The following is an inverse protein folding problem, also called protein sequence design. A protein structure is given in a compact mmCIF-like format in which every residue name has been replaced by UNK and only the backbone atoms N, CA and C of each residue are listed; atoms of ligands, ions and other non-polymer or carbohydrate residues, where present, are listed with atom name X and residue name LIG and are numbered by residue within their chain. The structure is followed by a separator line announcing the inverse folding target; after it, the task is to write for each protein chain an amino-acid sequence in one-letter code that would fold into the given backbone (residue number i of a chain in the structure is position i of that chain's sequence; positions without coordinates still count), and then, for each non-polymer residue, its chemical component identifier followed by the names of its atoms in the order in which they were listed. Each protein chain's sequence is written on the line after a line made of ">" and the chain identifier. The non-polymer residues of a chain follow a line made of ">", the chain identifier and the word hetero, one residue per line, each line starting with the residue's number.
data_IF_492369235394
#
_entry.id   IF_492369235394
#
_cell.length_a   1.000
_cell.length_b   1.000
_cell.length_c   1.000
_cell.angle_alpha   90.00
_cell.angle_beta   90.00
_cell.angle_gamma   90.00
#
_symmetry.space_group_name_H-M   'P 1'
#
loop_
_entity.id
_entity.type
_entity.pdbx_description
1 polymer ?
#
# COMPACT_ATOMS: atom_id res chain seq x y z
N UNK A 1 84.84 -16.63 0.78
CA UNK A 1 84.28 -16.41 -0.29
C UNK A 1 82.62 -16.98 -0.09
N UNK A 2 81.68 -16.35 0.33
CA UNK A 2 80.62 -16.05 1.22
C UNK A 2 79.41 -16.01 0.12
N UNK A 3 78.76 -16.40 -0.26
CA UNK A 3 77.66 -16.64 -1.29
C UNK A 3 76.17 -16.29 -0.26
N UNK A 4 75.85 -14.99 -0.41
CA UNK A 4 74.78 -14.38 0.51
C UNK A 4 73.13 -15.27 0.07
N UNK A 5 72.57 -16.10 1.32
CA UNK A 5 71.34 -17.19 0.83
C UNK A 5 69.84 -16.32 0.45
N UNK A 6 70.03 -15.10 0.67
CA UNK A 6 68.74 -14.19 0.33
C UNK A 6 68.16 -14.05 -0.73
N UNK A 7 69.09 -14.33 -1.87
CA UNK A 7 68.44 -14.30 -3.31
C UNK A 7 67.40 -15.49 -3.62
N UNK A 8 68.21 -16.86 -2.95
CA UNK A 8 67.27 -17.86 -3.17
C UNK A 8 65.57 -17.94 -2.82
N UNK A 9 65.46 -17.18 -1.45
CA UNK A 9 64.57 -17.43 -1.24
C UNK A 9 63.42 -16.39 -1.66
N UNK A 10 63.27 -14.95 -1.99
CA UNK A 10 62.56 -14.66 -2.82
C UNK A 10 62.52 -15.31 -4.22
N UNK A 11 63.15 -15.87 -5.05
CA UNK A 11 62.86 -16.77 -5.84
C UNK A 11 61.67 -17.57 -6.39
N UNK A 12 61.46 -18.32 -4.75
CA UNK A 12 60.40 -19.43 -4.57
C UNK A 12 59.32 -19.23 -4.34
N UNK A 13 58.90 -17.39 -4.00
CA UNK A 13 57.54 -17.18 -3.10
C UNK A 13 56.96 -16.60 -4.54
N UNK A 14 57.36 -16.21 -5.33
CA UNK A 14 56.82 -15.52 -6.87
C UNK A 14 55.81 -16.52 -7.35
N UNK A 15 56.17 -17.74 -7.48
CA UNK A 15 54.82 -19.08 -7.83
C UNK A 15 53.46 -18.80 -7.18
N UNK A 16 53.78 -18.41 -5.40
CA UNK A 16 52.35 -18.42 -4.60
C UNK A 16 51.52 -17.57 -4.92
N UNK A 17 52.35 -16.33 -5.31
CA UNK A 17 51.56 -15.02 -5.36
C UNK A 17 50.49 -15.03 -6.67
N UNK A 18 51.68 -16.05 -7.85
CA UNK A 18 50.81 -16.08 -9.13
C UNK A 18 49.47 -16.71 -9.01
N UNK A 19 49.32 -17.84 -7.70
CA UNK A 19 48.13 -18.74 -8.03
C UNK A 19 47.24 -17.86 -6.93
N UNK A 20 47.49 -16.96 -6.39
CA UNK A 20 46.31 -16.40 -5.41
C UNK A 20 45.42 -15.12 -6.21
N UNK A 21 46.15 -14.93 -7.29
CA UNK A 21 45.61 -13.86 -8.22
C UNK A 21 43.27 -14.65 -8.58
N UNK A 22 43.55 -15.42 -9.42
CA UNK A 22 42.44 -15.87 -9.85
C UNK A 22 41.48 -16.18 -8.55
N UNK A 23 41.57 -16.48 -7.65
CA UNK A 23 40.67 -16.83 -6.41
C UNK A 23 39.90 -15.42 -5.75
N UNK A 24 40.96 -14.08 -5.88
CA UNK A 24 40.25 -13.18 -5.19
C UNK A 24 39.25 -12.55 -6.23
N UNK A 25 39.47 -13.15 -7.59
CA UNK A 25 37.99 -12.60 -9.01
C UNK A 25 36.99 -13.41 -8.48
N UNK A 26 37.24 -14.68 -8.26
CA UNK A 26 35.88 -15.17 -7.72
C UNK A 26 35.26 -15.19 -6.61
N UNK A 27 35.96 -14.80 -5.62
CA UNK A 27 35.25 -14.33 -4.09
C UNK A 27 35.27 -13.12 -4.13
N UNK A 28 34.83 -12.30 -5.12
CA UNK A 28 34.23 -11.02 -4.70
C UNK A 28 32.70 -11.03 -4.31
N UNK A 29 32.49 -10.62 -2.88
CA UNK A 29 31.04 -10.73 -2.54
C UNK A 29 30.35 -9.76 -3.42
N UNK A 30 29.35 -10.22 -4.76
CA UNK A 30 28.49 -9.86 -5.36
C UNK A 30 27.82 -8.99 -4.45
N UNK A 31 28.29 -7.61 -4.36
CA UNK A 31 27.12 -6.91 -3.41
C UNK A 31 26.08 -6.63 -4.33
N UNK A 32 24.93 -7.38 -3.88
CA UNK A 32 23.53 -7.42 -4.16
C UNK A 32 23.40 -6.35 -3.65
N UNK A 33 23.19 -5.41 -3.53
CA UNK A 33 22.85 -3.62 -3.32
C UNK A 33 21.18 -3.79 -4.09
N UNK A 34 20.56 -5.04 -2.58
CA UNK A 34 18.93 -4.55 -2.83
C UNK A 34 18.59 -3.58 -2.76
N UNK A 35 18.12 -2.89 -3.53
CA UNK A 35 17.67 -1.74 -3.24
C UNK A 35 16.69 -1.72 -2.61
N UNK A 36 16.55 -1.50 -1.21
CA UNK A 36 14.99 -1.43 -0.40
C UNK A 36 14.10 -0.77 -1.43
N UNK A 37 13.02 -1.92 -1.98
CA UNK A 37 11.63 -1.40 -2.75
C UNK A 37 10.83 -0.54 -1.14
N UNK A 38 11.52 0.93 -1.35
CA UNK A 38 11.29 1.21 -0.25
C UNK A 38 9.27 1.42 -1.31
N UNK A 39 8.66 1.22 -1.06
CA UNK A 39 7.22 1.08 -0.69
C UNK A 39 7.28 2.96 -0.09
N UNK A 40 6.26 3.76 -0.62
CA UNK A 40 6.22 5.07 -0.52
C UNK A 40 5.47 4.70 0.95
N UNK A 41 6.31 4.86 2.21
CA UNK A 41 5.95 4.76 3.22
C UNK A 41 4.48 6.09 3.23
N UNK A 42 3.31 5.47 3.49
CA UNK A 42 2.09 6.88 3.46
C UNK A 42 2.54 7.67 4.41
N UNK A 43 3.10 8.39 4.13
CA UNK A 43 3.30 9.23 6.10
C UNK A 43 1.84 9.63 6.22
N UNK A 44 1.05 9.45 6.96
CA UNK A 44 -0.25 10.14 7.11
C UNK A 44 -0.62 9.23 8.70
N UNK A 45 -1.94 9.48 9.03
CA UNK A 45 -2.27 9.68 10.44
C UNK A 45 -3.65 9.05 9.86
N UNK A 46 -3.26 7.38 10.77
CA UNK A 46 -4.23 6.65 11.22
C UNK A 46 -5.61 6.97 12.03
N UNK A 47 -6.66 6.97 11.23
CA UNK A 47 -7.79 7.07 11.54
C UNK A 47 -8.72 6.08 11.74
N UNK A 48 -9.68 5.67 12.57
CA UNK A 48 -10.60 4.85 12.98
C UNK A 48 -11.72 5.92 12.21
N UNK A 49 -12.89 5.13 10.81
CA UNK A 49 -14.38 5.58 10.58
C UNK A 49 -14.96 4.78 11.30
N UNK A 50 -16.30 5.29 10.85
CA UNK A 50 -17.50 4.18 11.10
C UNK A 50 -18.30 4.77 9.47
N UNK A 51 -18.47 3.79 9.05
CA UNK A 51 -19.53 3.43 7.66
C UNK A 51 -20.45 3.40 7.91
N UNK A 52 -21.21 3.78 7.31
CA UNK A 52 -22.79 3.59 7.80
C UNK A 52 -23.10 3.84 6.13
N UNK A 53 -24.14 2.61 5.42
CA UNK A 53 -24.93 2.61 4.37
C UNK A 53 -26.13 2.62 4.69
N UNK A 54 -27.20 3.62 3.92
CA UNK A 54 -28.40 3.27 3.82
C UNK A 54 -28.93 3.65 2.11
N UNK A 55 -30.06 2.71 1.85
CA UNK A 55 -30.61 2.20 0.53
C UNK A 55 -31.69 2.42 0.70
N UNK A 56 -32.77 2.18 -0.44
CA UNK A 56 -34.14 2.24 -0.29
C UNK A 56 -34.78 0.73 -0.54
N UNK A 57 -33.62 0.16 -1.54
CA UNK A 57 -33.88 -1.38 -2.02
C UNK A 57 -32.36 -1.78 -1.82
N UNK A 58 -32.93 -3.15 -1.81
CA UNK A 58 -31.85 -4.27 -0.97
C UNK A 58 -30.42 -3.91 -2.15
N UNK A 59 -29.21 -4.28 -1.80
CA UNK A 59 -28.19 -4.25 -2.70
C UNK A 59 -27.63 -5.38 -2.14
N UNK A 60 -26.73 -6.10 -3.41
CA UNK A 60 -26.21 -7.37 -3.30
C UNK A 60 -24.90 -7.68 -2.75
N UNK A 61 -23.87 -6.44 -2.90
CA UNK A 61 -22.92 -6.14 -2.25
C UNK A 61 -22.29 -4.99 -2.49
N UNK A 62 -21.52 -4.04 -1.65
CA UNK A 62 -20.89 -3.28 -1.55
C UNK A 62 -19.74 -2.87 -1.37
N UNK A 63 -18.45 -2.52 -2.71
CA UNK A 63 -17.61 -2.43 -2.28
C UNK A 63 -16.56 -0.95 -2.25
N UNK A 64 -16.32 -0.49 -0.61
CA UNK A 64 -15.96 0.93 -0.62
C UNK A 64 -14.18 0.82 -0.19
N UNK A 65 -13.68 1.30 -1.18
CA UNK A 65 -12.50 1.70 -0.95
C UNK A 65 -11.92 3.21 -0.57
N UNK A 66 -11.41 3.06 0.44
CA UNK A 66 -10.88 4.36 1.29
C UNK A 66 -8.99 4.49 1.39
N UNK A 67 -8.51 4.96 0.07
CA UNK A 67 -6.91 5.08 0.23
C UNK A 67 -6.51 3.49 0.47
N UNK A 68 -5.81 3.59 1.22
CA UNK A 68 -4.96 2.00 0.82
C UNK A 68 -6.27 0.99 1.88
N UNK A 69 -7.28 0.98 2.49
CA UNK A 69 -8.63 0.30 2.64
C UNK A 69 -9.48 -0.42 2.30
N UNK A 70 -9.73 -1.61 2.06
CA UNK A 70 -11.30 -1.59 1.23
C UNK A 70 -11.95 -2.68 2.23
N UNK A 71 -13.30 -2.07 1.83
CA UNK A 71 -14.66 -2.61 2.71
C UNK A 71 -15.35 -3.02 2.21
N UNK A 72 -16.19 -4.12 2.46
CA UNK A 72 -16.86 -4.93 1.24
C UNK A 72 -17.87 -5.11 2.54
N UNK A 73 -19.38 -4.82 1.92
CA UNK A 73 -20.81 -4.82 2.53
C UNK A 73 -21.45 -6.17 2.12
N UNK A 74 -22.06 -6.96 2.68
CA UNK A 74 -23.06 -8.02 2.29
C UNK A 74 -24.43 -7.32 2.25
N UNK A 75 -25.31 -8.06 1.80
CA UNK A 75 -26.90 -7.59 1.94
C UNK A 75 -27.74 -7.06 2.96
N UNK A 76 -26.84 -7.45 3.91
CA UNK A 76 -27.05 -7.33 5.10
C UNK A 76 -26.63 -6.64 6.72
N UNK A 77 -25.39 -6.19 5.86
CA UNK A 77 -24.69 -5.31 6.71
C UNK A 77 -24.71 -4.05 6.16
N UNK A 78 -25.20 -2.99 6.83
CA UNK A 78 -25.21 -1.79 7.00
C UNK A 78 -24.28 -0.78 7.50
N UNK A 79 -23.71 -1.65 8.55
CA UNK A 79 -22.44 -0.60 9.32
C UNK A 79 -21.28 -1.64 9.13
N UNK A 80 -20.15 -0.96 8.86
CA UNK A 80 -18.63 -1.00 9.71
C UNK A 80 -18.12 -0.06 9.75
N UNK A 81 -16.77 -0.66 10.79
CA UNK A 81 -15.66 -0.15 10.98
C UNK A 81 -14.41 -0.24 10.11
N UNK A 82 -14.16 0.94 9.71
CA UNK A 82 -12.50 0.69 9.36
C UNK A 82 -11.80 1.57 9.47
N UNK A 83 -10.12 1.41 9.72
CA UNK A 83 -8.86 2.01 9.46
C UNK A 83 -8.01 2.47 8.38
N UNK A 84 -8.41 3.68 8.01
CA UNK A 84 -7.64 4.16 7.37
C UNK A 84 -6.47 5.23 6.99
N UNK A 85 -5.43 5.55 6.93
CA UNK A 85 -4.31 6.26 6.64
C UNK A 85 -4.83 7.64 5.71
N UNK A 86 -5.02 8.81 6.64
CA UNK A 86 -4.87 10.36 6.07
C UNK A 86 -3.63 10.55 5.36
N UNK A 87 -3.73 11.15 4.84
CA UNK A 87 -2.04 11.61 4.24
C UNK A 87 -1.62 13.45 4.98
N UNK A 88 -0.55 13.22 4.94
CA UNK A 88 -0.45 15.03 5.49
C UNK A 88 -1.16 16.25 4.68
N UNK A 89 -1.39 15.96 3.07
CA UNK A 89 -2.42 16.61 2.23
C UNK A 89 -3.85 17.36 2.79
N UNK A 90 -4.04 15.92 3.45
CA UNK A 90 -5.45 15.85 4.09
C UNK A 90 -6.32 15.20 2.97
N UNK A 91 -5.90 14.96 1.34
CA UNK A 91 -7.31 14.82 0.54
C UNK A 91 -6.88 12.97 0.42
N UNK A 92 -8.27 12.52 0.49
CA UNK A 92 -8.20 10.74 -0.19
C UNK A 92 -9.01 11.04 -1.15
N UNK A 93 -9.43 9.81 -1.91
CA UNK A 93 -10.00 9.28 -2.62
C UNK A 93 -11.09 8.05 -2.32
N UNK A 94 -12.28 8.39 -2.07
CA UNK A 94 -12.92 7.31 -2.02
C UNK A 94 -13.78 6.53 -2.94
N UNK A 95 -13.38 5.26 -3.08
CA UNK A 95 -14.16 4.21 -4.51
C UNK A 95 -15.45 3.70 -3.95
N UNK A 96 -16.56 4.00 -4.21
CA UNK A 96 -17.76 2.78 -4.15
C UNK A 96 -17.95 2.40 -5.17
N UNK A 97 -18.19 1.02 -5.33
CA UNK A 97 -19.00 -0.03 -5.90
C UNK A 97 -20.06 -0.36 -5.42
N UNK A 98 -21.08 -0.42 -6.15
CA UNK A 98 -22.62 -1.09 -5.69
C UNK A 98 -22.94 -2.04 -6.36
N UNK A 99 -23.49 -2.86 -6.27
CA UNK A 99 -23.98 -4.19 -7.02
C UNK A 99 -25.44 -4.62 -6.70
N UNK A 100 -26.68 -4.10 -7.35
CA UNK A 100 -28.09 -4.41 -7.11
C UNK A 100 -28.36 -5.65 -7.87
N UNK A 101 -29.58 -6.12 -7.25
CA UNK A 101 -29.89 -7.26 -7.74
C UNK A 101 -30.68 -6.74 -9.32
N UNK A 102 -30.79 -7.44 -9.98
CA UNK A 102 -31.25 -7.14 -11.88
C UNK A 102 -32.99 -6.50 -11.42
N UNK A 103 -33.98 -6.81 -10.89
CA UNK A 103 -34.95 -6.81 -10.78
C UNK A 103 -35.66 -5.38 -10.10
N UNK A 104 -34.54 -4.97 -10.02
CA UNK A 104 -34.94 -3.50 -8.78
C UNK A 104 -35.02 -2.47 -9.64
N UNK A 105 -35.62 -1.17 -9.51
CA UNK A 105 -35.35 0.48 -10.22
C UNK A 105 -34.02 0.79 -9.78
N UNK A 106 -33.93 1.80 -10.54
CA UNK A 106 -32.51 2.99 -9.80
C UNK A 106 -33.03 3.11 -8.56
N UNK A 107 -31.47 2.95 -7.97
CA UNK A 107 -31.97 2.81 -6.47
C UNK A 107 -30.73 3.93 -6.15
N UNK A 108 -30.72 4.79 -4.83
CA UNK A 108 -29.83 5.54 -4.13
C UNK A 108 -28.72 4.80 -3.42
N UNK A 109 -27.78 4.58 -3.11
CA UNK A 109 -27.27 4.44 -2.14
C UNK A 109 -26.43 5.65 -0.98
N UNK A 110 -27.03 5.75 -0.09
CA UNK A 110 -25.95 7.01 0.85
C UNK A 110 -25.12 5.85 1.21
N UNK A 111 -23.70 6.51 1.30
CA UNK A 111 -22.62 6.33 2.00
C UNK A 111 -22.53 7.50 3.18
N UNK A 112 -22.32 7.25 4.33
CA UNK A 112 -21.81 8.24 5.53
C UNK A 112 -20.36 7.57 5.94
N UNK A 113 -19.93 8.65 5.92
CA UNK A 113 -18.11 8.87 6.26
C UNK A 113 -18.37 9.37 7.32
N UNK A 114 -18.28 8.60 8.89
CA UNK A 114 -17.64 9.74 10.07
C UNK A 114 -16.31 9.04 10.61
N UNK A 115 -15.38 9.67 10.37
CA UNK A 115 -13.83 9.55 11.02
C UNK A 115 -13.61 10.33 12.37
N UNK A 116 -13.08 9.42 13.09
CA UNK A 116 -12.86 10.03 14.47
C UNK A 116 -11.95 11.42 14.33
N UNK A 117 -13.14 12.36 15.39
CA UNK A 117 -12.56 13.37 15.54
C UNK A 117 -12.44 14.40 14.40
N UNK A 118 -12.85 14.09 13.19
CA UNK A 118 -13.21 14.86 11.74
C UNK A 118 -14.35 15.20 11.65
N UNK A 119 -14.68 15.84 10.33
CA UNK A 119 -16.32 16.23 10.36
C UNK A 119 -16.22 14.81 8.99
N UNK A 120 -17.97 14.67 9.57
CA UNK A 120 -18.40 13.55 8.84
C UNK A 120 -18.78 14.19 7.23
N UNK A 121 -18.66 12.94 6.51
CA UNK A 121 -19.23 13.37 4.73
C UNK A 121 -20.19 12.02 4.36
N UNK A 122 -20.92 12.72 3.61
CA UNK A 122 -22.00 11.54 2.90
C UNK A 122 -22.20 11.91 1.59
N UNK A 123 -22.16 10.99 1.15
CA UNK A 123 -22.30 11.15 -0.53
C UNK A 123 -23.64 9.52 -1.15
N UNK A 124 -23.89 9.97 -2.50
CA UNK A 124 -24.87 9.34 -2.85
C UNK A 124 -24.10 8.84 -4.31
N UNK A 125 -24.68 7.90 -4.24
CA UNK A 125 -24.33 6.51 -5.35
C UNK A 125 -25.55 6.22 -6.35
N UNK A 126 -26.05 6.60 -7.52
CA UNK A 126 -27.23 6.10 -7.99
C UNK A 126 -27.13 5.26 -9.19
N UNK A 127 -27.67 3.92 -9.11
CA UNK A 127 -27.72 3.24 -9.88
C UNK A 127 -28.79 2.06 -10.22
N UNK A 128 -28.94 1.35 -11.04
CA UNK A 128 -29.72 0.06 -10.91
C UNK A 128 -29.34 -1.23 -11.22
N UNK A 129 -28.11 -1.82 -11.84
CA UNK A 129 -27.25 -3.00 -11.70
C UNK A 129 -26.20 -2.74 -10.72
N UNK A 130 -25.73 -2.15 -11.61
CA UNK A 130 -24.21 -1.60 -10.59
C UNK A 130 -23.71 -0.31 -10.86
N UNK A 131 -23.05 0.18 -10.17
CA UNK A 131 -22.50 1.57 -9.75
C UNK A 131 -21.01 1.60 -9.70
N UNK A 132 -20.60 2.66 -10.01
CA UNK A 132 -19.41 2.63 -9.20
C UNK A 132 -19.02 4.44 -9.65
N UNK A 133 -18.32 4.75 -8.58
CA UNK A 133 -18.19 6.05 -8.76
C UNK A 133 -16.95 6.60 -7.68
N UNK A 134 -16.07 7.57 -8.10
CA UNK A 134 -15.08 8.03 -7.16
C UNK A 134 -15.13 9.16 -6.41
N UNK A 135 -14.91 9.16 -5.20
CA UNK A 135 -15.48 11.03 -4.36
C UNK A 135 -14.33 11.34 -3.72
N UNK A 136 -14.16 12.49 -4.25
CA UNK A 136 -12.41 12.99 -3.15
C UNK A 136 -13.52 13.94 -1.97
N UNK A 137 -12.57 13.17 -1.24
CA UNK A 137 -12.65 13.41 0.53
C UNK A 137 -11.46 14.75 0.94
N UNK A 138 -12.01 15.67 1.31
CA UNK A 138 -10.87 16.63 1.78
C UNK A 138 -10.88 16.64 3.54
N UNK A 139 -10.01 16.54 4.33
CA UNK A 139 -10.16 17.37 5.97
C UNK A 139 -9.00 17.98 6.04
N UNK A 140 -9.10 19.02 7.01
CA UNK A 140 -7.98 20.04 7.18
C UNK A 140 -7.52 19.34 8.43
N UNK A 141 -6.12 18.36 8.52
CA UNK A 141 -5.87 18.04 9.68
C UNK A 141 -4.98 19.52 10.94
N UNK A 142 -5.27 20.44 10.15
CA UNK A 142 -4.53 21.37 11.28
C UNK A 142 -5.60 21.54 12.41
N UNK A 143 -5.02 20.53 13.55
CA UNK A 143 -5.69 20.84 14.75
C UNK A 143 -4.99 20.16 15.77
#
# INVERSE_FOLDING_TARGET
>A
MTRSPLTSTTLALLPLAALAWPLIEVVKPVEVTRDPLVEPAIVGTAKRADITLRTAHPYSSVEVTIGNSVCKFSADEDYKEILFTIPESGKITMKVSAVWPKDIPETALLISLEPDHLLSRSFTLWGTVEATQEFNCQWNLSK
#
